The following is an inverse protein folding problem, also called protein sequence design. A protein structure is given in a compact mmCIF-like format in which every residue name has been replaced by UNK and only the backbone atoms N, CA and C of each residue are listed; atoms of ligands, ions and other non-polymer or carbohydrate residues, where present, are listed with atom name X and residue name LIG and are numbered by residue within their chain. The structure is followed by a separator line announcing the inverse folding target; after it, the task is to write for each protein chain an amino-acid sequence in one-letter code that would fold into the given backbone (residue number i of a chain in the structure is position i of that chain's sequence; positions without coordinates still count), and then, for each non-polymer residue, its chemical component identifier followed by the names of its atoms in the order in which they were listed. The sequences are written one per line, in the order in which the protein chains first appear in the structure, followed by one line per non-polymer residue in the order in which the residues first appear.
data_IF_121851813721
#
_entry.id   IF_121851813721
#
_cell.length_a   1.000
_cell.length_b   1.000
_cell.length_c   1.000
_cell.angle_alpha   90.00
_cell.angle_beta   90.00
_cell.angle_gamma   90.00
#
_symmetry.space_group_name_H-M   'P 1'
#
loop_
_entity.id
_entity.type
_entity.pdbx_description
1 polymer ?
#
# COMPACT_ATOMS: atom_id res chain seq x y z
N UNK A 1 -2.13 11.33 -38.03
CA UNK A 1 -2.13 12.12 -37.26
C UNK A 1 -2.92 10.93 -36.07
N UNK A 2 -2.53 10.79 -34.85
CA UNK A 2 -2.17 9.64 -34.21
C UNK A 2 -3.41 8.72 -33.71
N UNK A 3 -3.40 7.35 -34.25
CA UNK A 3 -4.56 6.59 -33.57
C UNK A 3 -4.63 6.21 -31.75
N UNK A 4 -4.12 7.17 -31.13
CA UNK A 4 -3.85 7.23 -29.36
C UNK A 4 -5.47 6.64 -29.01
N UNK A 5 -6.45 6.99 -29.08
CA UNK A 5 -7.97 6.93 -28.90
C UNK A 5 -8.02 5.22 -29.01
N UNK A 6 -7.74 4.82 -30.25
CA UNK A 6 -8.33 3.01 -30.60
C UNK A 6 -7.38 2.19 -29.56
N UNK A 7 -5.94 3.00 -29.77
CA UNK A 7 -4.92 2.29 -28.80
C UNK A 7 -5.29 2.28 -27.06
N UNK A 8 -5.77 3.03 -26.85
CA UNK A 8 -6.64 3.32 -25.57
C UNK A 8 -7.59 2.58 -25.07
N UNK A 9 -8.13 2.20 -26.37
CA UNK A 9 -9.87 2.04 -26.05
C UNK A 9 -9.09 0.30 -26.04
N UNK A 10 -8.07 0.23 -26.75
CA UNK A 10 -8.04 -1.81 -27.38
C UNK A 10 -7.17 -2.30 -25.56
N UNK A 11 -6.13 -1.19 -25.15
CA UNK A 11 -5.67 -1.67 -24.16
C UNK A 11 -6.88 -1.49 -23.25
N UNK A 12 -7.92 -0.96 -22.71
CA UNK A 12 -8.63 -0.72 -22.06
C UNK A 12 -9.64 -1.86 -22.02
N UNK A 13 -10.07 -2.30 -22.76
CA UNK A 13 -10.41 -3.48 -23.45
C UNK A 13 -9.52 -4.80 -22.66
N UNK A 14 -8.41 -4.35 -22.89
CA UNK A 14 -7.19 -5.97 -22.75
C UNK A 14 -7.31 -6.29 -21.55
N UNK A 15 -7.21 -5.04 -20.64
CA UNK A 15 -6.84 -4.30 -19.45
C UNK A 15 -7.78 -4.26 -18.67
N UNK A 16 -9.17 -4.69 -18.50
CA UNK A 16 -10.69 -4.21 -17.70
C UNK A 16 -10.51 -4.30 -16.32
N UNK A 17 -9.30 -5.19 -15.62
CA UNK A 17 -9.12 -4.96 -14.59
C UNK A 17 -8.50 -3.89 -13.86
N UNK A 18 -7.78 -3.27 -15.00
CA UNK A 18 -6.53 -2.26 -14.25
C UNK A 18 -6.97 -1.34 -13.82
N UNK A 19 -7.87 -0.54 -13.95
CA UNK A 19 -8.15 0.19 -13.21
C UNK A 19 -9.21 -0.03 -12.01
N UNK A 20 -9.67 -0.96 -11.67
CA UNK A 20 -9.73 -1.82 -10.23
C UNK A 20 -8.53 -1.85 -9.90
N UNK A 21 -7.40 -2.56 -10.10
CA UNK A 21 -6.22 -2.65 -9.45
C UNK A 21 -5.61 -1.29 -8.78
N UNK A 22 -5.47 -0.33 -10.10
CA UNK A 22 -4.67 0.87 -9.47
C UNK A 22 -5.69 1.86 -8.29
N UNK A 23 -6.90 1.54 -8.78
CA UNK A 23 -7.90 2.09 -7.19
C UNK A 23 -7.20 1.52 -6.10
N UNK A 24 -7.32 0.34 -6.15
CA UNK A 24 -7.17 -0.70 -4.45
C UNK A 24 -5.93 -0.38 -3.93
N UNK A 25 -5.04 0.27 -5.67
CA UNK A 25 -3.10 0.38 -4.96
C UNK A 25 -3.16 1.71 -4.47
N UNK A 26 -3.96 2.94 -4.97
CA UNK A 26 -3.62 3.81 -4.67
C UNK A 26 -4.27 3.84 -3.04
N UNK A 27 -5.57 3.42 -2.83
CA UNK A 27 -6.56 3.03 -1.68
C UNK A 27 -4.87 2.79 -0.59
N UNK A 28 -4.55 1.40 -0.79
CA UNK A 28 -4.08 0.66 -0.11
C UNK A 28 -2.26 2.00 0.20
N UNK A 29 -1.50 2.85 -0.71
CA UNK A 29 -1.27 3.76 -0.46
C UNK A 29 -1.53 4.68 0.41
N UNK A 30 -2.29 5.22 0.29
CA UNK A 30 -2.94 6.04 1.40
C UNK A 30 -3.54 5.86 2.47
N UNK A 31 -3.75 4.68 2.71
CA UNK A 31 -3.51 3.86 3.80
C UNK A 31 -2.68 3.84 4.66
N UNK A 32 -1.35 3.56 3.91
CA UNK A 32 0.03 3.54 4.55
C UNK A 32 0.93 4.79 4.97
N UNK A 33 0.09 6.26 4.35
CA UNK A 33 0.55 7.09 4.71
C UNK A 33 -0.34 7.81 5.79
N UNK A 34 -1.79 7.74 5.74
CA UNK A 34 -2.62 7.59 6.80
C UNK A 34 -1.75 6.82 8.32
N UNK A 35 -1.58 6.13 7.78
CA UNK A 35 -0.62 4.77 9.52
C UNK A 35 0.12 5.46 9.68
N UNK A 36 1.56 6.21 8.93
CA UNK A 36 2.65 6.52 9.09
C UNK A 36 2.32 8.13 10.03
N UNK A 37 1.55 8.98 9.44
CA UNK A 37 0.94 9.93 9.95
C UNK A 37 0.49 10.33 11.12
N UNK A 38 -0.31 9.11 11.62
CA UNK A 38 -0.89 8.89 13.02
C UNK A 38 -0.04 7.99 13.50
N UNK A 39 0.81 7.17 13.18
CA UNK A 39 1.95 6.27 14.61
C UNK A 39 3.08 7.48 15.17
N UNK A 40 3.40 8.44 14.00
CA UNK A 40 4.55 9.17 14.23
C UNK A 40 4.17 10.51 15.06
N UNK A 41 2.99 10.98 14.43
CA UNK A 41 2.37 12.01 15.73
C UNK A 41 1.85 10.80 17.24
N UNK A 42 1.55 10.61 17.05
CA UNK A 42 1.18 9.39 18.73
C UNK A 42 2.50 9.12 19.13
N UNK A 43 3.57 8.41 18.76
CA UNK A 43 5.02 8.32 19.34
C UNK A 43 5.17 9.62 19.97
N UNK A 44 5.26 11.11 18.77
CA UNK A 44 5.77 12.09 19.21
C UNK A 44 5.30 12.58 20.49
N UNK A 45 4.05 12.92 20.70
CA UNK A 45 3.26 12.65 21.63
C UNK A 45 3.24 12.01 22.70
N UNK A 46 3.36 10.82 22.97
CA UNK A 46 3.92 10.43 24.10
C UNK A 46 5.38 10.54 24.27
N UNK A 47 5.98 10.59 23.21
CA UNK A 47 7.39 10.97 24.08
C UNK A 47 7.72 12.38 24.35
N UNK A 48 6.74 13.45 24.33
CA UNK A 48 6.80 14.99 24.89
C UNK A 48 6.58 14.82 26.07
N UNK A 49 5.12 13.61 26.13
CA UNK A 49 4.40 13.47 27.70
C UNK A 49 5.86 12.57 28.53
N UNK A 50 6.51 11.97 28.19
CA UNK A 50 7.71 11.36 28.83
C UNK A 50 8.96 11.77 29.01
N UNK A 51 9.02 12.37 28.41
CA UNK A 51 9.97 14.15 28.91
C UNK A 51 9.92 14.53 29.99
N UNK A 52 8.60 14.98 29.86
CA UNK A 52 8.36 15.69 31.18
C UNK A 52 7.90 14.93 32.34
N UNK A 53 8.76 13.87 32.72
CA UNK A 53 8.75 12.78 33.47
C UNK A 53 10.06 12.32 34.00
N UNK A 54 10.55 12.21 32.61
CA UNK A 54 12.07 11.25 32.73
C UNK A 54 13.69 12.14 32.52
N UNK A 55 14.24 12.53 32.84
CA UNK A 55 15.30 13.50 32.56
C UNK A 55 16.37 12.45 31.21
N UNK A 56 15.69 12.04 30.13
CA UNK A 56 16.18 10.95 29.39
C UNK A 56 16.74 12.55 28.11
N UNK A 57 17.95 11.83 27.56
CA UNK A 57 18.57 12.69 26.84
C UNK A 57 17.94 13.05 25.00
N UNK A 58 17.16 14.18 24.64
CA UNK A 58 16.79 13.92 23.04
C UNK A 58 17.14 13.27 21.92
N UNK A 59 18.44 13.18 21.78
CA UNK A 59 19.27 12.52 20.70
C UNK A 59 18.59 11.24 20.17
N UNK A 60 17.99 10.69 20.44
CA UNK A 60 17.35 9.44 20.32
C UNK A 60 15.94 9.20 19.75
N UNK A 61 15.02 10.51 19.96
CA UNK A 61 13.63 10.51 20.07
C UNK A 61 13.38 10.92 18.75
N UNK A 62 13.45 11.32 17.53
CA UNK A 62 13.25 11.25 16.11
C UNK A 62 13.46 10.20 15.46
N UNK A 63 14.56 9.42 15.49
CA UNK A 63 15.08 8.24 14.73
C UNK A 63 14.03 6.57 14.96
N UNK A 64 13.67 7.13 16.11
CA UNK A 64 13.12 5.74 16.85
C UNK A 64 11.45 5.73 16.25
N UNK A 65 10.58 6.82 16.08
CA UNK A 65 9.53 7.12 15.57
C UNK A 65 9.51 7.11 14.20
N UNK A 66 10.61 7.16 13.72
CA UNK A 66 10.58 7.62 11.72
C UNK A 66 10.57 5.92 11.68
N UNK A 67 11.64 4.93 12.55
CA UNK A 67 12.00 3.84 12.49
C UNK A 67 10.71 2.95 12.04
N UNK A 68 10.08 3.00 13.36
CA UNK A 68 8.61 2.47 13.53
C UNK A 68 7.41 2.73 12.78
N UNK A 69 7.32 4.01 12.39
CA UNK A 69 6.43 4.36 11.20
C UNK A 69 6.45 3.91 10.14
N UNK A 70 7.41 3.75 9.78
CA UNK A 70 8.08 3.47 8.60
C UNK A 70 8.23 1.27 8.65
N UNK A 71 8.20 1.23 9.52
CA UNK A 71 7.69 -0.10 9.82
C UNK A 71 6.42 -0.88 9.52
N UNK A 72 5.90 0.29 10.70
CA UNK A 72 4.45 -0.08 10.34
C UNK A 72 3.62 0.35 9.05
N UNK A 73 3.93 1.60 8.40
CA UNK A 73 3.32 1.74 7.46
C UNK A 73 4.00 1.06 5.59
N UNK A 74 4.91 0.13 6.03
CA UNK A 74 5.77 -1.07 5.21
C UNK A 74 4.98 -1.66 5.59
N UNK A 75 4.43 -2.52 6.63
CA UNK A 75 3.92 -3.63 6.54
C UNK A 75 1.74 -3.44 6.33
N UNK A 76 1.50 -2.62 6.85
CA UNK A 76 -0.20 -1.50 6.33
C UNK A 76 0.37 -2.27 4.49
N UNK A 77 1.11 -1.86 4.31
CA UNK A 77 0.79 -1.24 2.77
C UNK A 77 1.11 -2.61 2.05
N UNK A 78 2.46 -4.18 2.46
CA UNK A 78 3.12 -4.79 1.89
C UNK A 78 1.73 -5.76 1.90
N UNK A 79 0.70 -5.50 2.95
CA UNK A 79 -0.51 -6.72 3.03
C UNK A 79 -1.58 -5.78 2.11
N UNK A 80 -1.84 -4.57 2.54
CA UNK A 80 -2.70 -4.67 1.92
C UNK A 80 -2.43 -4.32 0.08
N UNK A 81 -1.49 -4.66 -0.75
CA UNK A 81 -0.89 -4.48 -1.66
C UNK A 81 -1.02 -6.20 -1.98
N UNK A 82 -0.46 -7.19 -1.26
CA UNK A 82 -0.67 -8.01 -1.81
C UNK A 82 -2.15 -8.45 -1.95
N UNK A 83 -3.07 -8.21 -1.06
CA UNK A 83 -4.22 -8.10 -1.33
C UNK A 83 -5.09 -7.98 -2.53
N UNK A 84 -5.22 -6.66 -2.67
CA UNK A 84 -5.24 -6.35 -4.51
C UNK A 84 -4.04 -7.11 -5.69
N UNK A 85 -3.47 -7.50 -5.31
CA UNK A 85 -2.36 -8.30 -6.29
C UNK A 85 -3.04 -9.84 -6.61
N UNK A 86 -4.26 -10.07 -5.29
CA UNK A 86 -4.62 -11.72 -5.35
C UNK A 86 -5.94 -11.69 -6.19
N UNK A 87 -6.50 -10.02 -5.64
CA UNK A 87 -7.75 -10.02 -6.05
C UNK A 87 -7.86 -9.73 -7.85
N UNK A 88 -6.66 -9.01 -8.14
CA UNK A 88 -6.06 -8.80 -9.53
C UNK A 88 -6.00 -10.38 -10.33
N UNK A 89 -5.04 -11.05 -9.67
CA UNK A 89 -4.77 -12.17 -9.84
C UNK A 89 -5.83 -13.19 -10.50
N UNK A 90 -6.83 -13.15 -9.32
CA UNK A 90 -8.08 -13.91 -9.72
C UNK A 90 -9.03 -13.45 -10.63
N UNK A 91 -9.01 -12.29 -10.80
CA UNK A 91 -9.75 -11.73 -11.67
C UNK A 91 -9.56 -11.08 -13.45
N UNK A 92 -8.03 -11.97 -13.64
CA UNK A 92 -7.95 -12.03 -15.19
C UNK A 92 -8.30 -13.30 -15.64
N UNK A 93 -8.72 -14.01 -16.75
CA UNK A 93 -9.24 -14.68 -17.22
C UNK A 93 -8.23 -15.69 -18.15
N UNK A 94 -7.61 -15.49 -18.23
CA UNK A 94 -5.98 -15.95 -17.96
C UNK A 94 -5.42 -16.48 -17.41
N UNK A 95 -6.08 -16.28 -16.02
CA UNK A 95 -5.03 -17.27 -14.74
C UNK A 95 -5.89 -18.19 -14.53
N UNK A 96 -7.77 -17.92 -14.37
CA UNK A 96 -8.35 -19.26 -14.36
C UNK A 96 -8.57 -20.36 -15.03
N UNK A 97 -7.82 -19.88 -16.61
CA UNK A 97 -7.38 -21.98 -17.28
C UNK A 97 -6.35 -22.02 -16.98
N UNK A 98 -5.22 -21.32 -16.26
CA UNK A 98 -4.16 -22.44 -15.84
C UNK A 98 -4.57 -23.17 -14.59
N UNK A 99 -4.84 -22.83 -13.71
CA UNK A 99 -5.29 -23.81 -12.58
C UNK A 99 -6.44 -24.41 -12.74
N UNK A 100 -7.33 -24.39 -13.92
CA UNK A 100 -8.22 -25.75 -14.17
C UNK A 100 -7.66 -26.35 -14.84
N UNK A 101 -6.91 -25.88 -15.94
CA UNK A 101 -5.38 -27.48 -16.84
C UNK A 101 -4.45 -27.75 -15.62
N UNK A 102 -4.20 -27.31 -14.76
CA UNK A 102 -3.56 -27.73 -13.98
C UNK A 102 -4.30 -28.96 -13.14
N UNK A 103 -5.29 -29.02 -12.77
CA UNK A 103 -6.12 -29.60 -11.88
C UNK A 103 -7.15 -31.10 -12.45
N UNK A 104 -6.53 -31.13 -13.65
CA UNK A 104 -7.06 -32.30 -14.60
C UNK A 104 -6.04 -32.83 -15.22
#
# INVERSE_FOLDING_TARGET
MNNFGRVKEEYKEKYKGFAAYTECMTRALFYGVGSFALTFSGLYFSQALLTSRLPYSQKYFMILPSIASTCVAWRVTSKRTQNCQDTWRTSEPMYTQYEQNISK
#
